data_IF_291793711711
#
_entry.id   IF_291793711711
#
_cell.length_a   1.000
_cell.length_b   1.000
_cell.length_c   1.000
_cell.angle_alpha   90.00
_cell.angle_beta   90.00
_cell.angle_gamma   90.00
#
_symmetry.space_group_name_H-M   'P 1'
#
loop_
_entity.id
_entity.type
_entity.pdbx_description
1 polymer ?
#
# COMPACT_ATOMS: atom_id res chain seq x y z
N UNK A 1 11.12 -15.61 27.09
CA UNK A 1 11.79 -14.34 26.82
C UNK A 1 11.51 -14.63 24.84
N UNK A 2 10.51 -14.00 24.60
CA UNK A 2 10.73 -14.11 22.80
C UNK A 2 11.76 -13.16 22.29
N UNK A 3 12.54 -14.47 21.33
CA UNK A 3 13.68 -13.79 20.52
C UNK A 3 13.03 -12.51 19.28
N UNK A 4 11.96 -12.94 18.90
CA UNK A 4 11.56 -11.90 18.26
C UNK A 4 11.07 -10.66 18.28
N UNK A 5 11.59 -10.16 19.25
CA UNK A 5 11.11 -8.33 19.56
C UNK A 5 12.88 -7.74 19.48
N UNK A 6 13.78 -8.06 18.58
CA UNK A 6 15.22 -7.65 18.80
C UNK A 6 14.84 -6.36 17.50
N UNK A 7 14.03 -6.47 16.83
CA UNK A 7 13.72 -5.45 15.64
C UNK A 7 12.44 -4.27 16.07
N UNK A 8 12.51 -3.34 15.88
CA UNK A 8 11.45 -2.30 16.15
C UNK A 8 10.48 -2.26 14.45
N UNK A 9 9.39 -2.31 14.86
CA UNK A 9 8.90 -2.13 13.44
C UNK A 9 8.60 -0.58 13.03
N UNK A 10 9.39 -0.53 11.64
CA UNK A 10 9.19 0.61 11.16
C UNK A 10 8.14 1.58 10.92
N UNK A 11 7.99 2.74 11.38
CA UNK A 11 6.81 3.67 10.84
C UNK A 11 6.43 3.98 9.12
N UNK A 12 5.40 3.66 8.84
CA UNK A 12 5.52 3.78 7.31
C UNK A 12 4.96 5.27 7.35
N UNK A 13 5.00 5.97 8.13
CA UNK A 13 4.54 7.56 7.95
C UNK A 13 5.77 8.52 6.85
N UNK A 14 4.94 8.98 6.14
CA UNK A 14 6.10 10.09 5.42
C UNK A 14 5.86 11.40 5.74
N UNK A 15 5.16 11.65 6.70
CA UNK A 15 5.02 13.18 7.11
C UNK A 15 3.62 14.06 6.65
N UNK A 16 2.79 13.27 5.60
CA UNK A 16 1.54 13.79 5.03
C UNK A 16 0.88 13.29 5.38
N UNK A 17 -0.11 14.33 6.37
CA UNK A 17 -1.94 13.65 6.77
C UNK A 17 -2.93 14.26 5.92
N UNK A 18 -2.77 13.84 4.61
CA UNK A 18 -4.08 13.99 3.42
C UNK A 18 -4.60 12.88 3.45
N UNK A 19 -6.06 12.82 3.72
CA UNK A 19 -6.67 11.58 3.36
C UNK A 19 -7.19 11.56 1.47
N UNK A 20 -7.52 10.62 1.05
CA UNK A 20 -8.13 10.34 -0.46
C UNK A 20 -9.38 10.35 -0.22
N UNK A 21 -10.52 9.79 -0.94
CA UNK A 21 -12.02 9.53 -1.03
C UNK A 21 -12.29 8.53 -0.30
N UNK A 22 -11.54 7.79 0.08
CA UNK A 22 -11.73 6.39 0.71
C UNK A 22 -11.37 6.37 2.21
N UNK A 23 -10.53 7.27 2.49
CA UNK A 23 -10.35 7.44 4.33
C UNK A 23 -8.83 7.20 4.27
N UNK A 24 -7.86 6.66 3.27
CA UNK A 24 -6.57 6.31 3.71
C UNK A 24 -5.86 7.98 3.20
N UNK A 25 -4.61 7.18 4.19
CA UNK A 25 -3.81 8.60 4.00
C UNK A 25 -3.01 8.30 2.45
N UNK A 26 -3.14 9.62 1.74
CA UNK A 26 -2.46 9.56 0.42
C UNK A 26 -1.02 8.81 0.19
N UNK A 27 0.05 9.01 1.30
CA UNK A 27 1.24 8.45 0.70
C UNK A 27 1.50 7.03 1.52
N UNK A 28 1.41 7.18 3.24
CA UNK A 28 1.27 5.85 3.55
C UNK A 28 -0.14 4.57 3.22
N UNK A 29 -0.88 5.52 3.11
CA UNK A 29 -2.02 4.22 2.96
C UNK A 29 -2.77 3.73 4.48
N UNK A 30 -2.59 4.08 5.26
CA UNK A 30 -3.37 3.97 6.58
C UNK A 30 -4.35 5.08 6.58
N UNK A 31 -5.27 4.36 7.35
CA UNK A 31 -6.52 5.10 7.87
C UNK A 31 -6.19 5.49 8.97
N UNK A 32 -7.39 6.97 9.09
CA UNK A 32 -7.08 8.10 10.16
C UNK A 32 -7.36 7.12 11.30
N UNK A 33 -7.89 6.21 12.27
CA UNK A 33 -7.30 5.17 13.54
C UNK A 33 -5.66 4.48 13.44
N UNK A 34 -5.55 4.62 12.38
CA UNK A 34 -4.08 3.61 12.52
C UNK A 34 -3.20 4.69 12.55
N UNK A 35 -3.46 5.77 12.41
CA UNK A 35 -2.45 6.79 12.89
C UNK A 35 -2.03 7.71 14.01
N UNK A 36 -3.52 7.71 14.67
CA UNK A 36 -3.58 8.13 16.01
C UNK A 36 -3.04 6.91 16.33
N UNK A 37 -3.77 5.74 16.19
CA UNK A 37 -3.34 5.22 17.70
C UNK A 37 -1.77 4.35 17.21
N UNK A 38 -1.18 4.50 16.63
CA UNK A 38 0.05 3.76 15.94
C UNK A 38 0.92 3.40 16.97
N UNK A 39 1.16 4.30 17.86
CA UNK A 39 2.07 4.09 18.96
C UNK A 39 1.31 3.30 19.97
N UNK A 40 0.40 3.41 20.10
CA UNK A 40 -0.51 2.04 21.50
C UNK A 40 -0.62 1.33 20.77
N UNK A 41 -0.67 0.22 19.55
CA UNK A 41 -1.26 -1.07 18.82
C UNK A 41 0.27 -2.04 19.19
N UNK A 42 -0.46 -2.93 19.37
CA UNK A 42 1.02 -4.04 19.43
C UNK A 42 1.55 -4.26 19.00
N UNK A 43 2.52 -4.62 18.76
CA UNK A 43 3.31 -5.23 17.63
C UNK A 43 3.23 -6.14 16.60
N UNK A 44 2.24 -7.57 17.38
CA UNK A 44 1.38 -8.03 16.00
C UNK A 44 0.33 -7.52 15.12
N UNK A 45 -0.41 -6.12 15.54
CA UNK A 45 -1.54 -5.49 15.13
C UNK A 45 -0.67 -4.62 14.04
N UNK A 46 0.67 -3.70 14.41
CA UNK A 46 1.52 -3.34 13.45
C UNK A 46 2.13 -3.98 12.60
N UNK A 47 2.49 -5.07 12.70
CA UNK A 47 2.92 -6.08 11.49
C UNK A 47 1.51 -6.61 10.38
N UNK A 48 0.31 -6.86 10.93
CA UNK A 48 -0.45 -6.92 10.18
C UNK A 48 -1.20 -5.21 9.11
N UNK A 49 -0.84 -4.45 10.02
CA UNK A 49 -1.22 -3.55 9.49
C UNK A 49 -0.10 -2.98 7.95
N UNK A 50 0.78 -2.96 8.23
CA UNK A 50 2.22 -3.35 7.30
C UNK A 50 1.69 -3.79 6.04
N UNK A 51 1.43 -5.18 6.49
CA UNK A 51 1.02 -6.18 5.43
C UNK A 51 -0.09 -5.57 4.90
N UNK A 52 -1.13 -5.33 5.18
CA UNK A 52 -2.63 -4.33 4.92
C UNK A 52 -2.18 -3.19 3.59
N UNK A 53 -0.68 -2.03 4.45
CA UNK A 53 -0.62 -1.19 3.34
C UNK A 53 0.16 -1.63 2.23
N UNK A 54 1.29 -3.08 2.10
CA UNK A 54 1.57 -3.58 1.29
C UNK A 54 0.10 -4.63 -0.23
N UNK A 55 -0.82 -4.91 0.38
CA UNK A 55 -1.32 -5.44 -0.37
C UNK A 55 -2.76 -4.10 -1.16
N UNK A 56 -2.94 -2.98 -0.25
CA UNK A 56 -3.67 -1.51 -0.57
C UNK A 56 -2.58 -1.31 -1.88
N UNK A 57 -1.13 -0.98 -1.81
CA UNK A 57 -0.39 -0.56 -2.59
C UNK A 57 -0.25 -1.16 -3.98
N UNK A 58 -0.41 -2.34 -4.17
CA UNK A 58 -0.48 -3.59 -5.07
C UNK A 58 -1.93 -2.87 -5.64
N UNK A 59 -2.94 -3.31 -4.76
CA UNK A 59 -4.27 -3.04 -5.44
C UNK A 59 -4.24 -1.67 -6.39
N UNK A 60 -3.41 -0.62 -5.88
CA UNK A 60 -3.52 1.04 -6.71
C UNK A 60 -2.53 0.73 -7.84
N UNK A 61 -1.61 -0.01 -8.10
CA UNK A 61 -0.71 -0.71 -8.96
C UNK A 61 -1.17 -0.99 -10.19
N UNK A 62 -1.98 -2.16 -9.92
CA UNK A 62 -2.80 -2.92 -10.47
C UNK A 62 -3.64 -1.92 -11.27
N UNK A 63 -4.34 -1.16 -10.22
CA UNK A 63 -5.25 -0.16 -11.31
C UNK A 63 -4.70 0.79 -12.22
N UNK A 64 -3.25 1.57 -11.53
CA UNK A 64 -2.75 2.31 -13.02
C UNK A 64 -2.24 1.63 -13.83
N UNK A 65 -1.38 0.76 -13.78
CA UNK A 65 -1.38 -0.03 -15.10
C UNK A 65 -2.61 -0.89 -15.99
N UNK A 66 -3.50 -1.35 -15.21
CA UNK A 66 -4.49 -1.35 -15.68
C UNK A 66 -5.16 -0.35 -16.77
N UNK A 67 -4.85 0.85 -16.28
CA UNK A 67 -5.58 2.36 -17.57
C UNK A 67 -4.47 2.43 -18.57
N UNK A 68 -3.16 1.40 -18.84
CA UNK A 68 -2.06 2.20 -19.40
C UNK A 68 -1.94 0.42 -20.10
N UNK A 69 -3.12 0.25 -20.78
CA UNK A 69 -3.14 -0.79 -21.69
C UNK A 69 -2.98 0.15 -23.18
N UNK A 70 -1.46 -0.38 -23.63
CA UNK A 70 -1.13 0.67 -25.05
C UNK A 70 -2.19 -0.42 -26.23
N UNK A 71 -3.24 0.64 -26.80
CA UNK A 71 -3.91 0.23 -28.06
C UNK A 71 -3.31 -0.87 -28.08
N UNK A 72 -4.17 -2.44 -28.84
CA UNK A 72 -3.46 -2.87 -29.47
C UNK A 72 -3.46 -2.96 -30.87
N UNK A 73 -2.50 -2.20 -31.69
CA UNK A 73 -2.07 -2.05 -32.81
C UNK A 73 -2.82 -3.24 -33.65
N UNK A 74 -3.82 -2.65 -34.73
CA UNK A 74 -4.58 -3.99 -35.42
C UNK A 74 -3.21 -3.98 -36.77
N UNK A 75 -2.85 -5.20 -36.82
CA UNK A 75 -2.58 -6.09 -38.56
C UNK A 75 -1.55 -5.28 -39.03
N UNK A 76 -0.37 -6.38 -39.33
CA UNK A 76 0.07 -6.58 -40.38
C UNK A 76 0.33 -7.75 -40.87
N UNK A 77 -0.96 -8.69 -41.08
CA UNK A 77 -0.51 -9.90 -41.22
C UNK A 77 0.05 -9.89 -42.50
N UNK A 78 1.46 -10.31 -43.16
CA UNK A 78 1.48 -10.86 -44.39
C UNK A 78 3.06 -11.45 -44.26
N UNK A 79 3.10 -12.76 -43.96
CA UNK A 79 4.38 -13.46 -45.36
C UNK A 79 3.63 -14.76 -45.86
N UNK A 80 2.95 -14.67 -47.59
CA UNK A 80 3.69 -15.78 -48.05
C UNK A 80 5.18 -15.99 -48.02
#
# INVERSE_FOLDING_TARGET
MDQLELFELPNPCIGVCESNQRGYCKGCLRSREERFNWHLKPAAERARILKLLAQRRARLQQKTNAGLQPEPQPGSLDLF
#
